data_IF_868130796979
#
_entry.id   IF_868130796979
#
_cell.length_a   1.000
_cell.length_b   1.000
_cell.length_c   1.000
_cell.angle_alpha   90.00
_cell.angle_beta   90.00
_cell.angle_gamma   90.00
#
_symmetry.space_group_name_H-M   'P 1'
#
loop_
_entity.id
_entity.type
_entity.pdbx_description
1 polymer ?
#
# COMPACT_ATOMS: atom_id res chain seq x y z
N UNK A 1 3.83 15.94 -21.70
CA UNK A 1 2.37 15.08 -20.96
C UNK A 1 2.76 13.93 -20.81
N UNK A 2 3.94 13.27 -21.02
CA UNK A 2 4.75 11.83 -20.14
C UNK A 2 4.58 12.17 -18.95
N UNK A 3 5.77 13.19 -18.60
CA UNK A 3 5.67 13.33 -16.90
C UNK A 3 4.44 13.69 -16.26
N UNK A 4 3.72 14.38 -16.44
CA UNK A 4 2.33 14.50 -15.91
C UNK A 4 1.45 13.58 -15.53
N UNK A 5 1.88 12.40 -16.00
CA UNK A 5 0.95 10.94 -16.09
C UNK A 5 1.69 10.20 -14.99
N UNK A 6 3.23 10.00 -15.58
CA UNK A 6 4.33 10.15 -14.17
C UNK A 6 3.64 10.28 -12.78
N UNK A 7 4.19 11.69 -12.75
CA UNK A 7 3.48 12.05 -11.96
C UNK A 7 2.59 11.51 -11.04
N UNK A 8 1.13 11.59 -11.44
CA UNK A 8 0.09 11.19 -11.31
C UNK A 8 0.39 9.75 -10.68
N UNK A 9 0.88 8.98 -11.31
CA UNK A 9 1.47 7.53 -11.11
C UNK A 9 1.84 7.59 -9.44
N UNK A 10 3.18 8.28 -9.45
CA UNK A 10 3.75 8.56 -7.97
C UNK A 10 3.20 8.86 -6.79
N UNK A 11 1.96 9.89 -7.34
CA UNK A 11 0.91 10.58 -6.09
C UNK A 11 0.29 8.99 -5.63
N UNK A 12 -0.06 8.31 -6.49
CA UNK A 12 -1.00 7.66 -6.57
C UNK A 12 -0.24 6.06 -5.48
N UNK A 13 1.08 5.93 -6.15
CA UNK A 13 1.86 4.82 -5.44
C UNK A 13 2.02 5.70 -4.03
N UNK A 14 2.50 6.94 -4.17
CA UNK A 14 2.93 7.18 -2.42
C UNK A 14 1.19 7.30 -1.35
N UNK A 15 0.55 7.22 -1.73
CA UNK A 15 -1.21 7.13 -1.42
C UNK A 15 -1.17 5.80 -0.58
N UNK A 16 -1.13 4.44 -1.98
CA UNK A 16 -0.89 3.64 -1.54
C UNK A 16 0.26 2.65 -0.58
N UNK A 17 1.57 3.41 -0.24
CA UNK A 17 2.36 3.19 0.64
C UNK A 17 2.17 3.46 1.99
N UNK A 18 1.56 4.71 2.06
CA UNK A 18 0.98 5.53 3.24
C UNK A 18 -0.26 4.57 4.00
N UNK A 19 -0.84 3.85 2.94
CA UNK A 19 -2.69 3.00 3.46
C UNK A 19 -1.91 1.50 4.07
N UNK A 20 -0.82 1.33 3.58
CA UNK A 20 -0.09 0.11 4.03
C UNK A 20 0.95 0.26 5.13
N UNK A 21 1.51 1.25 5.24
CA UNK A 21 1.94 1.72 6.45
C UNK A 21 0.54 1.96 7.66
N UNK A 22 -0.04 2.07 7.39
CA UNK A 22 -1.47 2.34 8.38
C UNK A 22 -1.76 0.81 9.10
N UNK A 23 -1.67 0.28 7.62
CA UNK A 23 -2.23 -1.35 8.55
C UNK A 23 -1.11 -2.26 8.82
N UNK A 24 -0.05 -1.76 8.91
CA UNK A 24 1.54 -2.26 8.97
C UNK A 24 1.22 -2.22 10.65
N UNK A 25 1.01 -0.69 11.35
CA UNK A 25 0.69 0.19 12.49
C UNK A 25 -0.34 -0.99 12.85
N UNK A 26 -1.45 -0.97 12.53
CA UNK A 26 -2.53 -1.30 13.10
C UNK A 26 -2.32 -3.00 13.72
N UNK A 27 -1.60 -3.78 12.71
CA UNK A 27 -0.88 -5.22 12.74
C UNK A 27 -0.18 -5.26 14.27
N UNK A 28 0.88 -3.95 14.22
CA UNK A 28 1.63 -3.87 15.60
C UNK A 28 0.85 -3.93 16.60
N UNK A 29 -0.05 -2.95 16.86
CA UNK A 29 -0.64 -2.36 17.72
C UNK A 29 -2.30 -3.17 18.26
N UNK A 30 -2.32 -4.56 17.32
CA UNK A 30 -3.04 -5.64 17.89
C UNK A 30 -2.51 -6.58 17.95
N UNK A 31 -1.19 -6.96 17.72
CA UNK A 31 -0.30 -7.92 18.15
C UNK A 31 0.23 -7.73 19.57
N UNK A 32 0.57 -6.34 20.09
CA UNK A 32 0.89 -6.00 21.21
C UNK A 32 -0.09 -5.45 22.06
N UNK A 33 -1.42 -5.26 21.96
CA UNK A 33 -2.89 -5.43 22.28
C UNK A 33 -3.58 -7.08 23.26
N UNK A 34 -2.98 -7.84 22.73
CA UNK A 34 -3.41 -9.20 23.38
C UNK A 34 -4.88 -8.70 22.83
N UNK A 35 -5.36 -8.05 22.10
CA UNK A 35 -6.72 -8.10 21.30
C UNK A 35 -6.76 -9.53 20.29
N UNK A 36 -7.65 -10.22 21.03
CA UNK A 36 -8.38 -11.10 19.68
C UNK A 36 -9.00 -10.65 18.55
N UNK A 37 -7.98 -9.93 17.97
CA UNK A 37 -8.37 -9.30 16.49
C UNK A 37 -9.65 -10.02 16.07
N UNK A 38 -10.92 -9.55 16.13
CA UNK A 38 -12.31 -10.02 15.52
C UNK A 38 -11.47 -9.74 13.90
N UNK A 39 -12.03 -10.99 13.13
CA UNK A 39 -12.20 -11.14 11.40
C UNK A 39 -11.53 -10.32 10.31
N UNK A 40 -10.71 -9.19 10.91
CA UNK A 40 -10.30 -8.21 9.87
C UNK A 40 -9.04 -8.71 9.55
N UNK A 41 -8.74 -9.08 8.16
CA UNK A 41 -7.31 -9.57 7.60
C UNK A 41 -6.91 -8.66 6.80
N UNK A 42 -6.03 -8.42 8.03
CA UNK A 42 -5.10 -7.20 7.76
C UNK A 42 -4.13 -7.56 6.98
N UNK A 43 -3.66 -8.74 7.37
CA UNK A 43 -2.80 -9.04 6.28
C UNK A 43 -3.41 -9.44 4.20
N UNK A 44 -4.21 -9.95 4.29
CA UNK A 44 -4.90 -10.01 2.90
C UNK A 44 -4.95 -8.22 2.42
N UNK A 45 -5.10 -7.81 3.30
CA UNK A 45 -5.32 -5.87 3.06
C UNK A 45 -3.70 -5.21 2.73
N UNK A 46 -2.86 -5.69 3.31
CA UNK A 46 -1.79 -5.28 3.25
C UNK A 46 -0.90 -6.33 1.55
N UNK A 47 -0.89 -7.51 1.60
CA UNK A 47 -0.64 -8.06 0.89
C UNK A 47 -1.34 -7.18 -0.68
N UNK A 48 -2.85 -6.69 -0.34
CA UNK A 48 -3.44 -6.68 -1.76
C UNK A 48 -2.64 -5.19 -2.40
N UNK A 49 -2.29 -4.14 -0.62
CA UNK A 49 -1.73 -2.68 -0.93
C UNK A 49 -0.42 -2.78 -1.84
N UNK A 50 0.35 -3.70 -1.49
CA UNK A 50 1.59 -4.17 -1.91
C UNK A 50 1.42 -4.46 -3.18
N UNK A 51 0.82 -5.66 -4.12
CA UNK A 51 0.53 -5.43 -5.14
C UNK A 51 -0.17 -4.66 -6.05
N UNK A 52 -0.81 -3.44 -5.83
CA UNK A 52 -0.87 -2.26 -6.27
C UNK A 52 0.58 -1.26 -6.00
N UNK A 53 0.86 -1.11 -5.07
CA UNK A 53 2.42 -0.56 -5.51
C UNK A 53 3.27 -1.23 -6.25
N UNK A 54 3.45 -2.82 -6.54
CA UNK A 54 4.33 -3.35 -7.74
C UNK A 54 3.72 -3.13 -8.67
N UNK A 55 2.07 -2.82 -9.13
CA UNK A 55 1.92 -2.51 -10.48
C UNK A 55 2.43 -1.04 -10.75
N UNK A 56 2.15 -0.30 -9.66
CA UNK A 56 2.05 1.06 -10.33
C UNK A 56 3.76 1.46 -10.39
N UNK A 57 4.83 0.98 -9.13
CA UNK A 57 5.95 0.60 -10.06
C UNK A 57 6.41 0.57 -11.04
N UNK A 58 5.78 -1.04 -11.70
CA UNK A 58 5.97 -1.39 -13.06
C UNK A 58 5.31 -0.24 -14.12
N UNK A 59 4.70 -0.05 -13.67
CA UNK A 59 3.72 1.02 -14.74
C UNK A 59 4.91 2.62 -15.08
N UNK A 60 4.99 2.77 -13.87
CA UNK A 60 6.00 4.54 -13.76
C UNK A 60 7.86 3.47 -14.08
N UNK A 61 8.20 2.82 -14.31
CA UNK A 61 9.02 1.86 -15.00
C UNK A 61 8.66 2.35 -16.42
N UNK A 62 7.62 1.84 -16.77
CA UNK A 62 7.37 1.40 -18.51
C UNK A 62 7.28 2.72 -18.83
N UNK A 63 7.04 3.95 -18.37
CA UNK A 63 6.71 5.09 -18.97
C UNK A 63 8.36 5.99 -19.00
N UNK A 64 9.50 5.69 -18.76
CA UNK A 64 11.18 5.83 -18.74
C UNK A 64 11.43 5.95 -20.15
#
# INVERSE_FOLDING_TARGET
MNDDFRLKLIKIRDEKIAHRDELLEMKMRAASAKQVSGDIDIDGMIAHEQLAIDNLDDAIARLN
#
